data_IF_339583016401
#
_entry.id   IF_339583016401
#
_cell.length_a   1.000
_cell.length_b   1.000
_cell.length_c   1.000
_cell.angle_alpha   90.00
_cell.angle_beta   90.00
_cell.angle_gamma   90.00
#
_symmetry.space_group_name_H-M   'P 1'
#
loop_
_entity.id
_entity.type
_entity.pdbx_description
1 polymer ?
#
# COMPACT_ATOMS: atom_id res chain seq x y z
N UNK A 1 22.40 1.49 9.09
CA UNK A 1 20.73 1.11 9.35
C UNK A 1 20.06 1.98 10.77
N UNK A 2 19.35 2.99 10.83
CA UNK A 2 18.73 3.35 11.89
C UNK A 2 17.81 2.23 12.37
N UNK A 3 17.51 1.99 13.45
CA UNK A 3 16.82 0.68 13.97
C UNK A 3 15.33 1.18 13.84
N UNK A 4 14.75 0.28 12.72
CA UNK A 4 13.14 0.74 13.30
C UNK A 4 12.59 0.51 14.05
N UNK A 5 11.63 1.85 14.74
CA UNK A 5 11.32 1.82 16.34
C UNK A 5 9.89 1.80 15.89
N UNK A 6 9.07 0.36 16.29
CA UNK A 6 7.42 0.10 15.92
C UNK A 6 6.92 1.64 16.62
N UNK A 7 6.06 2.33 16.34
CA UNK A 7 5.41 3.20 17.19
C UNK A 7 4.23 3.19 17.53
N UNK A 8 3.67 1.20 17.24
CA UNK A 8 2.51 1.02 17.80
C UNK A 8 2.65 0.51 19.21
N UNK A 9 2.19 0.94 20.39
CA UNK A 9 1.92 0.88 21.84
C UNK A 9 1.31 -0.17 21.98
N UNK A 10 0.36 -0.50 21.28
CA UNK A 10 -0.40 -1.54 21.55
C UNK A 10 -2.01 -1.48 20.58
N UNK A 11 -2.24 -2.71 20.05
CA UNK A 11 -3.33 -3.06 19.48
C UNK A 11 -4.80 -3.45 20.31
N UNK A 12 -5.91 -3.33 19.90
CA UNK A 12 -6.62 -4.05 20.77
C UNK A 12 -8.04 -3.95 19.86
N UNK A 13 -9.09 -5.28 19.58
CA UNK A 13 -9.81 -5.13 18.88
C UNK A 13 -11.07 -4.38 19.12
N UNK A 14 -11.56 -3.21 18.48
CA UNK A 14 -12.84 -2.34 18.61
C UNK A 14 -14.28 -2.79 17.79
N UNK A 15 -14.05 -3.87 17.25
CA UNK A 15 -15.37 -3.92 16.51
C UNK A 15 -15.18 -5.59 15.34
N UNK A 16 -15.92 -5.86 14.78
CA UNK A 16 -15.99 -6.62 13.86
C UNK A 16 -14.36 -6.78 12.86
N UNK A 17 -14.16 -6.16 12.34
CA UNK A 17 -12.84 -5.72 11.47
C UNK A 17 -12.18 -4.18 11.77
N UNK A 18 -13.09 -3.98 13.14
CA UNK A 18 -12.01 -2.42 13.85
C UNK A 18 -11.27 -2.88 14.31
N UNK A 19 -9.90 -2.38 14.63
CA UNK A 19 -8.95 -2.16 15.67
C UNK A 19 -8.66 -0.60 15.32
N UNK A 20 -8.44 -0.97 16.89
CA UNK A 20 -7.92 0.44 17.66
C UNK A 20 -5.72 0.12 17.84
N UNK A 21 -5.36 1.45 17.55
CA UNK A 21 -4.03 1.57 17.14
C UNK A 21 -3.77 2.58 19.13
N UNK A 22 -3.07 2.45 19.82
CA UNK A 22 -2.85 3.12 20.60
C UNK A 22 -0.80 3.38 20.13
N UNK A 23 -0.95 4.33 19.57
CA UNK A 23 0.66 4.99 19.25
C UNK A 23 1.56 5.56 20.20
N UNK A 24 2.75 5.99 19.45
CA UNK A 24 3.97 6.22 20.60
C UNK A 24 4.95 6.75 19.67
N UNK A 25 5.72 8.12 20.47
CA UNK A 25 6.37 8.71 19.99
C UNK A 25 5.54 10.24 19.94
N UNK A 26 6.19 11.14 19.06
CA UNK A 26 5.99 12.49 19.18
C UNK A 26 4.94 12.77 18.03
N UNK A 27 3.91 13.41 18.40
CA UNK A 27 2.96 13.73 17.19
C UNK A 27 3.28 15.08 16.43
N UNK A 28 3.06 15.31 15.21
CA UNK A 28 1.84 15.05 14.45
C UNK A 28 2.71 12.91 14.10
N UNK A 29 1.70 12.10 13.78
CA UNK A 29 2.41 11.30 13.27
C UNK A 29 1.44 10.71 11.69
N UNK A 30 2.19 10.52 11.05
CA UNK A 30 2.11 10.00 9.78
C UNK A 30 1.95 8.29 9.70
N UNK A 31 0.72 7.66 9.27
CA UNK A 31 0.16 6.64 9.14
C UNK A 31 0.26 5.86 7.54
N UNK A 32 1.32 4.84 6.91
CA UNK A 32 1.22 4.37 6.40
C UNK A 32 0.50 2.94 6.23
N UNK A 33 0.02 2.62 5.16
CA UNK A 33 -0.98 1.17 4.85
C UNK A 33 -0.50 0.70 3.70
N UNK A 34 0.01 -0.25 3.47
CA UNK A 34 0.50 -1.27 2.48
C UNK A 34 1.43 -0.06 1.67
N UNK A 35 2.31 0.49 1.95
CA UNK A 35 3.49 0.96 1.88
C UNK A 35 3.20 2.93 1.64
N UNK A 36 1.53 2.93 1.14
CA UNK A 36 1.15 4.35 0.87
C UNK A 36 0.70 5.21 2.36
N UNK A 37 0.66 6.29 2.05
CA UNK A 37 0.46 7.05 3.05
C UNK A 37 -1.43 7.06 2.87
N UNK A 38 -1.75 6.59 4.43
CA UNK A 38 -3.02 6.58 4.42
C UNK A 38 -3.44 8.16 5.33
N UNK A 39 -3.04 8.21 6.09
CA UNK A 39 -2.93 9.50 6.94
C UNK A 39 -1.77 10.56 7.47
N UNK A 40 -1.98 11.97 6.93
CA UNK A 40 -0.87 12.31 7.54
C UNK A 40 -1.24 13.34 8.54
N UNK A 41 0.64 13.80 9.05
CA UNK A 41 -0.18 14.65 10.23
C UNK A 41 -1.15 14.54 11.49
N UNK A 42 -1.23 13.19 12.05
CA UNK A 42 -2.11 12.82 13.04
C UNK A 42 -1.82 13.27 14.11
N UNK A 43 -2.75 14.85 14.86
CA UNK A 43 -2.46 14.95 16.20
C UNK A 43 -2.56 13.67 17.24
N UNK A 44 -3.46 13.19 16.79
CA UNK A 44 -3.80 11.91 18.29
C UNK A 44 -2.72 11.26 18.21
N UNK A 45 -2.99 10.53 19.42
CA UNK A 45 -2.31 9.50 19.98
C UNK A 45 -3.03 7.96 19.68
N UNK A 46 -3.99 8.14 18.98
CA UNK A 46 -5.28 6.88 19.13
C UNK A 46 -5.43 6.81 17.70
N UNK A 47 -5.87 5.92 16.93
CA UNK A 47 -6.44 5.69 15.51
C UNK A 47 -7.31 4.47 15.64
N UNK A 48 -8.70 4.60 15.25
CA UNK A 48 -9.24 3.38 15.08
C UNK A 48 -9.53 3.27 13.42
N UNK A 49 -9.03 1.73 12.72
CA UNK A 49 -9.06 1.90 11.53
C UNK A 49 -9.95 -0.07 11.37
N UNK A 50 -10.50 0.43 10.25
CA UNK A 50 -11.26 -0.99 9.89
C UNK A 50 -10.08 -1.77 8.70
N UNK A 51 -9.81 -2.89 9.01
CA UNK A 51 -9.33 -4.08 8.29
C UNK A 51 -10.09 -4.85 7.20
N UNK A 52 -9.57 -5.77 6.83
CA UNK A 52 -10.66 -6.37 5.87
C UNK A 52 -10.82 -8.00 7.05
N UNK A 53 -9.63 -7.95 7.61
CA UNK A 53 -9.56 -9.55 8.65
C UNK A 53 -10.96 -9.40 9.81
N UNK A 54 -11.21 -10.37 10.43
CA UNK A 54 -12.17 -9.93 11.65
C UNK A 54 -11.15 -10.69 13.12
N UNK A 55 -10.03 -11.36 12.63
CA UNK A 55 -9.10 -11.47 13.59
C UNK A 55 -7.76 -11.25 14.19
N UNK A 56 -7.24 -10.07 12.17
CA UNK A 56 -6.11 -9.80 12.61
C UNK A 56 -5.90 -8.48 12.38
N UNK A 57 -5.60 -7.50 13.18
CA UNK A 57 -5.37 -6.16 12.43
C UNK A 57 -5.20 -5.95 11.17
N UNK A 58 -5.03 -4.52 10.76
CA UNK A 58 -4.24 -4.45 9.20
C UNK A 58 -2.63 -4.31 10.10
N UNK A 59 -1.90 -4.39 9.06
CA UNK A 59 -0.40 -3.87 8.84
C UNK A 59 -0.32 -2.22 8.55
N UNK A 60 0.07 -1.49 9.52
CA UNK A 60 0.10 -0.42 9.36
C UNK A 60 1.60 -0.02 10.05
N UNK A 61 2.18 1.13 9.51
CA UNK A 61 3.56 1.56 9.54
C UNK A 61 3.21 3.04 9.96
N UNK A 62 4.01 3.35 10.98
CA UNK A 62 3.77 4.79 11.79
C UNK A 62 5.52 5.07 12.12
N UNK A 63 5.15 6.68 11.31
CA UNK A 63 6.27 7.82 11.54
C UNK A 63 5.88 8.72 12.26
N UNK A 64 7.08 9.49 13.28
CA UNK A 64 6.79 10.73 13.60
C UNK A 64 6.59 11.40 12.22
N UNK A 65 5.89 12.69 12.28
CA UNK A 65 5.88 13.20 10.60
C UNK A 65 7.08 14.21 11.00
N UNK A 66 7.68 13.97 11.43
CA UNK A 66 8.86 14.65 11.43
C UNK A 66 10.14 13.36 10.79
N UNK A 67 9.93 12.90 11.21
CA UNK A 67 10.98 11.95 10.99
C UNK A 67 11.09 11.80 9.44
N UNK A 68 12.69 11.79 8.97
CA UNK A 68 13.09 11.69 7.73
C UNK A 68 12.94 10.05 7.18
N UNK A 69 13.03 9.29 7.55
CA UNK A 69 12.82 8.02 7.43
C UNK A 69 11.24 7.66 6.53
N UNK A 70 12.36 6.93 5.69
CA UNK A 70 11.10 6.08 4.08
C UNK A 70 10.35 5.23 4.82
N UNK A 71 8.85 5.03 4.68
CA UNK A 71 8.54 3.60 5.57
C UNK A 71 9.10 2.17 4.62
N UNK A 72 9.04 1.35 5.75
CA UNK A 72 9.95 0.00 5.80
C UNK A 72 9.34 -0.76 3.96
N UNK A 73 7.78 -0.58 4.00
CA UNK A 73 7.30 -1.26 3.28
C UNK A 73 7.63 -0.81 1.50
N UNK A 74 7.72 0.27 1.45
CA UNK A 74 8.42 1.19 0.48
C UNK A 74 9.68 0.00 -0.57
N UNK A 75 10.30 -0.75 0.09
CA UNK A 75 11.13 -1.93 -0.52
C UNK A 75 10.27 -2.64 -1.09
N UNK A 76 9.22 -3.18 -1.43
CA UNK A 76 8.55 -4.60 -1.37
C UNK A 76 7.18 -4.05 -1.40
N UNK A 77 6.54 -2.51 -2.19
CA UNK A 77 5.19 -1.82 -1.91
C UNK A 77 4.53 -3.02 -3.05
N UNK A 78 3.22 -3.45 -2.65
CA UNK A 78 2.07 -3.78 -2.85
C UNK A 78 1.56 -3.13 -3.95
N UNK A 79 2.07 -2.07 -4.64
CA UNK A 79 1.89 -1.41 -5.84
C UNK A 79 2.80 -0.29 -6.81
N UNK A 80 2.85 -0.34 -7.98
CA UNK A 80 3.73 0.41 -8.74
C UNK A 80 3.81 1.93 -8.76
N UNK A 81 4.78 2.25 -8.71
CA UNK A 81 4.46 3.63 -9.10
C UNK A 81 5.36 3.78 -10.79
N UNK A 82 4.57 3.80 -12.19
CA UNK A 82 4.69 4.69 -13.13
C UNK A 82 4.65 5.92 -13.48
N UNK A 83 6.08 5.73 -13.86
CA UNK A 83 6.91 6.54 -14.62
C UNK A 83 7.64 7.32 -15.95
N UNK A 84 7.59 8.41 -16.40
CA UNK A 84 7.48 8.06 -18.21
C UNK A 84 7.60 9.54 -18.36
N UNK A 85 8.29 9.89 -19.74
CA UNK A 85 8.75 11.40 -20.14
C UNK A 85 7.35 11.66 -20.96
N UNK A 86 6.78 12.83 -20.78
CA UNK A 86 6.31 13.26 -21.55
C UNK A 86 6.14 12.97 -23.41
N UNK A 87 5.05 13.53 -24.02
CA UNK A 87 5.18 13.59 -25.59
C UNK A 87 4.01 14.45 -25.48
N UNK A 88 4.86 15.21 -26.79
CA UNK A 88 4.33 17.16 -27.22
C UNK A 88 3.01 16.48 -27.99
N UNK A 89 2.95 15.61 -28.25
CA UNK A 89 1.78 15.10 -29.46
C UNK A 89 0.51 14.58 -28.80
N UNK A 90 0.64 14.17 -27.59
CA UNK A 90 -0.57 13.78 -26.98
C UNK A 90 -0.85 14.54 -25.81
N UNK A 91 -2.37 14.34 -25.99
CA UNK A 91 -3.44 15.18 -25.00
C UNK A 91 -3.82 14.67 -23.54
N UNK A 92 -3.41 13.16 -23.60
CA UNK A 92 -3.59 12.53 -22.46
C UNK A 92 -2.76 11.09 -22.40
N UNK A 93 -2.71 10.10 -21.54
CA UNK A 93 -1.98 9.31 -21.72
C UNK A 93 -2.95 8.51 -20.96
N UNK A 94 -3.37 6.79 -21.63
CA UNK A 94 -4.18 6.10 -21.10
C UNK A 94 -3.38 5.16 -20.28
N UNK A 95 -3.83 4.60 -18.99
CA UNK A 95 -2.43 3.49 -18.44
C UNK A 95 -4.14 2.36 -18.48
N UNK A 96 -3.19 1.30 -18.80
CA UNK A 96 -3.90 0.20 -18.86
C UNK A 96 -2.60 -0.97 -18.63
N UNK A 97 -3.76 -1.86 -17.70
CA UNK A 97 -2.82 -3.15 -17.07
C UNK A 97 -3.33 -4.20 -17.53
N UNK A 98 -2.61 -5.33 -18.35
CA UNK A 98 -2.94 -6.76 -18.66
C UNK A 98 -3.36 -7.35 -17.80
N UNK A 99 -4.81 -8.21 -18.10
CA UNK A 99 -5.36 -8.94 -16.79
C UNK A 99 -6.25 -9.72 -17.62
N UNK A 100 -5.91 -11.05 -16.99
CA UNK A 100 -6.38 -12.55 -18.31
C UNK A 100 -5.40 -12.34 -19.26
N UNK A 101 -6.32 -12.09 -20.06
CA UNK A 101 -6.40 -12.04 -21.85
C UNK A 101 -6.37 -10.64 -22.55
N UNK A 102 -6.54 -9.69 -21.87
CA UNK A 102 -6.98 -8.24 -22.65
C UNK A 102 -6.05 -7.14 -21.47
N UNK A 103 -6.37 -6.11 -22.45
CA UNK A 103 -6.00 -4.63 -21.69
C UNK A 103 -6.98 -4.02 -21.26
N UNK A 104 -7.29 -3.76 -19.85
CA UNK A 104 -7.94 -3.20 -18.99
C UNK A 104 -7.62 -1.70 -18.26
N UNK A 105 -8.07 -0.59 -18.79
CA UNK A 105 -7.73 0.96 -18.84
C UNK A 105 -7.78 1.28 -16.93
N UNK A 106 -6.60 1.37 -16.82
CA UNK A 106 -6.13 1.98 -15.10
C UNK A 106 -6.71 3.65 -15.25
N UNK A 107 -6.89 4.13 -15.62
CA UNK A 107 -6.68 5.64 -15.64
C UNK A 107 -6.11 6.30 -16.52
N UNK A 108 -6.28 7.58 -16.73
CA UNK A 108 -5.52 8.41 -17.50
C UNK A 108 -5.24 9.53 -17.03
N UNK A 109 -3.60 10.06 -17.81
CA UNK A 109 -3.10 11.10 -16.87
C UNK A 109 -2.97 12.41 -17.89
N UNK A 110 -3.53 13.54 -18.08
CA UNK A 110 -3.54 14.72 -18.89
C UNK A 110 -2.35 14.89 -19.29
N UNK A 111 -1.87 15.10 -20.20
CA UNK A 111 -0.84 16.08 -20.60
C UNK A 111 -0.82 17.41 -20.53
N UNK A 112 0.18 18.20 -19.89
CA UNK A 112 0.51 19.62 -18.74
C UNK A 112 1.16 20.00 -19.22
N UNK A 113 2.16 19.78 -20.30
CA UNK A 113 3.53 20.32 -20.25
C UNK A 113 4.75 19.96 -18.96
N UNK A 114 4.34 19.66 -18.46
CA UNK A 114 5.27 18.79 -16.70
C UNK A 114 6.29 17.74 -17.44
N UNK A 115 6.20 17.52 -18.75
CA UNK A 115 7.49 16.81 -19.39
C UNK A 115 7.89 15.76 -18.74
N UNK A 116 7.04 15.27 -17.15
CA UNK A 116 7.53 13.76 -16.82
C UNK A 116 5.95 13.61 -16.20
N UNK A 117 5.96 12.76 -16.00
CA UNK A 117 4.78 12.09 -15.72
C UNK A 117 4.51 10.36 -14.58
N UNK A 118 3.87 10.64 -13.57
CA UNK A 118 3.45 9.61 -12.74
C UNK A 118 1.77 8.97 -12.73
N UNK A 119 2.08 7.97 -12.24
CA UNK A 119 0.91 7.33 -12.00
C UNK A 119 1.13 5.84 -11.11
N UNK A 120 0.54 6.30 -9.76
CA UNK A 120 0.52 5.22 -8.72
C UNK A 120 -0.95 4.32 -9.15
N UNK A 121 -0.20 2.94 -8.90
CA UNK A 121 -1.36 1.83 -9.31
C UNK A 121 -2.15 1.67 -7.73
N UNK A 122 -3.30 0.88 -8.02
CA UNK A 122 -4.16 0.06 -6.45
C UNK A 122 -3.02 -0.42 -6.35
N UNK A 123 -3.45 -1.12 -5.19
CA UNK A 123 -2.99 -2.63 -4.85
C UNK A 123 -2.81 -3.28 -5.60
N UNK A 124 -2.24 -4.30 -5.66
CA UNK A 124 -1.61 -5.54 -6.47
C UNK A 124 -1.58 -6.92 -5.87
N UNK A 125 -2.04 -7.81 -6.36
CA UNK A 125 -2.15 -9.06 -5.85
C UNK A 125 -0.60 -9.89 -5.79
N UNK A 126 0.18 -10.27 -4.66
CA UNK A 126 0.97 -10.71 -4.06
C UNK A 126 1.69 -11.84 -5.29
N UNK A 127 2.91 -12.47 -4.76
CA UNK A 127 3.11 -13.37 -6.06
C UNK A 127 2.86 -13.20 -7.00
N UNK A 128 2.28 -12.19 -8.35
CA UNK A 128 1.73 -12.08 -9.44
C UNK A 128 3.05 -10.93 -9.89
N UNK A 129 2.89 -11.69 -10.94
CA UNK A 129 3.38 -10.79 -12.17
C UNK A 129 2.05 -9.68 -12.89
N UNK A 130 2.45 -8.41 -13.09
CA UNK A 130 1.31 -7.89 -13.50
C UNK A 130 2.51 -6.95 -14.65
N UNK A 131 1.62 -6.62 -15.65
CA UNK A 131 1.95 -6.11 -17.00
C UNK A 131 1.48 -4.63 -17.52
N UNK A 132 1.48 -3.58 -17.22
CA UNK A 132 1.27 -2.06 -17.57
C UNK A 132 1.80 -1.43 -18.90
N UNK A 133 0.59 -0.57 -19.76
CA UNK A 133 1.54 0.02 -20.53
C UNK A 133 0.99 1.55 -20.61
N UNK A 134 1.62 2.68 -20.74
CA UNK A 134 1.29 3.83 -21.15
C UNK A 134 1.54 4.28 -22.50
N UNK A 135 0.16 4.40 -22.84
CA UNK A 135 -0.72 4.66 -24.44
C UNK A 135 -0.56 6.29 -24.75
N UNK A 136 0.23 6.80 -25.17
CA UNK A 136 -0.05 8.24 -25.34
C UNK A 136 -0.96 8.42 -26.63
N UNK A 137 -2.25 9.49 -26.28
CA UNK A 137 -3.72 9.98 -27.30
C UNK A 137 -3.79 11.56 -27.32
N UNK A 138 -3.13 11.53 -28.58
CA UNK A 138 -3.91 12.88 -29.12
C UNK A 138 -5.24 13.50 -28.81
N UNK A 139 -5.42 14.79 -29.66
CA UNK A 139 -6.65 15.40 -29.52
C UNK A 139 -7.84 14.90 -30.13
N UNK A 140 -7.36 14.16 -31.52
CA UNK A 140 -8.22 13.51 -32.35
C UNK A 140 -8.23 11.97 -31.77
N UNK A 141 -7.88 11.07 -30.90
CA UNK A 141 -7.94 10.23 -30.38
C UNK A 141 -7.16 9.03 -30.78
N UNK A 142 -6.21 9.41 -31.62
CA UNK A 142 -4.55 8.77 -32.12
C UNK A 142 -3.87 8.06 -31.00
N UNK A 143 -3.84 6.77 -30.74
CA UNK A 143 -2.41 6.66 -30.44
C UNK A 143 -1.38 6.41 -30.56
N UNK A 144 0.12 6.49 -29.84
CA UNK A 144 1.08 6.91 -30.14
C UNK A 144 1.77 5.76 -30.07
N UNK A 145 3.13 5.53 -29.63
CA UNK A 145 4.04 3.97 -29.12
C UNK A 145 3.94 4.06 -27.81
N UNK A 146 3.39 3.23 -27.15
CA UNK A 146 3.23 2.91 -25.39
C UNK A 146 4.74 1.84 -25.43
N UNK A 147 4.89 2.58 -23.95
CA UNK A 147 5.55 2.30 -23.09
C UNK A 147 4.72 1.28 -22.51
N UNK A 148 6.02 -0.15 -22.11
CA UNK A 148 5.19 -1.25 -21.11
C UNK A 148 6.41 -1.95 -20.08
N UNK A 149 5.98 -1.86 -19.21
CA UNK A 149 6.60 -2.75 -17.62
C UNK A 149 6.09 -3.71 -17.42
N UNK A 150 6.93 -4.75 -17.07
CA UNK A 150 6.32 -6.13 -16.39
C UNK A 150 7.05 -6.19 -15.05
N UNK A 151 6.17 -6.50 -13.82
CA UNK A 151 7.17 -6.34 -12.69
C UNK A 151 6.21 -7.81 -11.90
N UNK A 152 6.88 -8.70 -11.42
CA UNK A 152 6.60 -9.38 -10.14
C UNK A 152 6.39 -8.58 -8.62
N UNK A 153 4.94 -8.65 -8.23
CA UNK A 153 4.96 -8.45 -6.97
C UNK A 153 5.04 -9.15 -6.23
N UNK A 154 5.66 -9.08 -4.68
CA UNK A 154 5.83 -9.31 -4.06
C UNK A 154 5.97 -9.01 -2.14
N UNK A 155 5.01 -9.12 -1.46
CA UNK A 155 5.05 -8.26 -1.19
C UNK A 155 5.67 -8.59 0.90
N UNK A 156 5.61 -8.31 2.05
CA UNK A 156 5.75 -8.85 3.09
C UNK A 156 4.83 -10.02 3.29
N UNK A 157 5.34 -11.44 4.05
CA UNK A 157 3.84 -12.36 4.30
C UNK A 157 3.45 -11.56 5.18
N UNK A 158 2.18 -12.08 5.40
CA UNK A 158 1.01 -11.79 6.57
C UNK A 158 1.78 -12.36 7.74
N UNK A 159 1.79 -11.25 8.81
CA UNK A 159 2.03 -12.07 10.30
C UNK A 159 1.68 -13.70 10.06
N UNK A 160 2.36 -14.51 11.06
CA UNK A 160 1.25 -15.50 11.38
C UNK A 160 0.38 -15.95 12.18
N UNK A 161 -1.09 -16.32 11.22
CA UNK A 161 -2.04 -16.19 12.23
C UNK A 161 -1.83 -17.28 13.45
N UNK A 162 -2.83 -17.22 14.43
CA UNK A 162 -2.49 -17.66 16.03
C UNK A 162 -3.57 -17.67 16.83
N UNK A 163 -4.12 -18.81 17.00
CA UNK A 163 -5.10 -19.18 18.41
C UNK A 163 -4.32 -19.32 19.43
N UNK A 164 -4.59 -18.58 20.95
CA UNK A 164 -4.21 -18.34 22.20
C UNK A 164 -5.46 -19.02 22.82
N UNK A 165 -5.26 -20.19 23.27
CA UNK A 165 -6.47 -20.72 24.53
C UNK A 165 -5.79 -20.53 25.98
N UNK A 166 -6.21 -20.02 26.90
CA UNK A 166 -5.93 -20.13 28.32
C UNK A 166 -6.99 -20.72 29.13
N UNK A 167 -5.88 -22.02 29.47
CA UNK A 167 -6.60 -22.65 30.76
C UNK A 167 -6.73 -22.20 31.82
N UNK A 168 -7.73 -21.54 32.41
CA UNK A 168 -7.51 -20.74 34.03
C UNK A 168 -7.42 -22.12 35.22
N UNK A 169 -7.38 -23.05 34.75
CA UNK A 169 -7.52 -24.12 35.78
C UNK A 169 -5.91 -24.80 36.17
N UNK A 170 -5.36 -24.68 34.97
CA UNK A 170 -4.19 -25.23 34.88
C UNK A 170 -2.92 -24.05 34.72
N UNK A 171 -3.39 -22.53 35.08
CA UNK A 171 -2.43 -21.77 34.41
C UNK A 171 -1.60 -21.59 32.99
N UNK A 172 -1.77 -22.49 32.20
CA UNK A 172 -1.42 -22.81 31.03
C UNK A 172 -1.94 -22.09 29.68
N UNK A 173 -1.47 -21.07 28.84
CA UNK A 173 -1.71 -20.88 27.42
C UNK A 173 -1.20 -21.80 26.54
N UNK A 174 -2.33 -22.46 26.14
CA UNK A 174 -2.04 -23.12 24.14
C UNK A 174 -1.56 -21.79 23.30
N UNK A 175 -0.42 -22.19 22.57
CA UNK A 175 -0.55 -21.23 21.21
C UNK A 175 -0.72 -22.50 20.21
N UNK A 176 -2.05 -21.96 19.08
CA UNK A 176 -1.53 -23.16 17.85
C UNK A 176 -1.47 -22.03 16.64
N UNK A 177 -0.73 -22.53 15.82
CA UNK A 177 -1.16 -21.81 14.45
C UNK A 177 -2.93 -22.17 13.65
N UNK A 178 -3.11 -21.31 13.32
CA UNK A 178 -4.55 -21.03 12.39
C UNK A 178 -4.01 -21.43 11.03
N UNK A 179 -4.43 -22.71 10.39
CA UNK A 179 -4.51 -22.68 8.95
C UNK A 179 -5.96 -22.47 8.40
#
# INVERSE_FOLDING_TARGET
MPAYIDRIASVQKAGTKAWRFALSGTAPFDIYMEGKLFIGDLDESEIVINGDSAYEPPVIEVLDSTDSNEPEQVTYPPYLVLQWRGNSAASYYQVDRYVGSAWTRQGTVKEDGSGYYRFDTDVLADETEHTFRVVPVDSDGNTGHSFSVTSLIVKNPDPPSIDITYNGVSGNAEVRARA
#
